data_IF_336568310951
#
_entry.id   IF_336568310951
#
_cell.length_a   1.000
_cell.length_b   1.000
_cell.length_c   1.000
_cell.angle_alpha   90.00
_cell.angle_beta   90.00
_cell.angle_gamma   90.00
#
_symmetry.space_group_name_H-M   'P 1'
#
loop_
_entity.id
_entity.type
_entity.pdbx_description
1 polymer ?
#
# COMPACT_ATOMS: atom_id res chain seq x y z
N UNK A 1 1.02 39.77 15.71
CA UNK A 1 1.34 39.02 16.36
C UNK A 1 0.70 38.09 16.42
N UNK A 2 1.09 36.68 16.20
CA UNK A 2 1.14 35.05 16.14
C UNK A 2 1.33 34.77 17.39
N UNK A 3 -0.50 33.89 18.04
CA UNK A 3 -0.75 33.55 19.13
C UNK A 3 0.42 32.48 19.89
N UNK A 4 1.23 32.98 20.37
CA UNK A 4 2.37 31.62 21.02
C UNK A 4 1.60 29.99 21.66
N UNK A 5 0.31 30.62 21.50
CA UNK A 5 -0.11 29.15 21.88
C UNK A 5 -0.51 27.79 20.44
N UNK A 6 -0.23 28.49 19.62
CA UNK A 6 -0.41 27.83 18.18
C UNK A 6 0.78 27.07 18.00
N UNK A 7 1.96 27.71 18.50
CA UNK A 7 3.55 26.44 18.42
C UNK A 7 3.55 25.26 19.79
N UNK A 8 2.89 25.81 21.06
CA UNK A 8 2.78 25.09 22.16
C UNK A 8 1.50 24.03 21.86
N UNK A 9 0.77 23.74 21.12
CA UNK A 9 0.14 22.82 21.11
C UNK A 9 0.80 22.18 19.94
N UNK A 10 1.37 22.29 19.06
CA UNK A 10 1.73 21.51 17.74
C UNK A 10 3.52 21.21 18.54
N UNK A 11 3.35 21.42 19.55
CA UNK A 11 4.60 20.49 20.12
C UNK A 11 4.33 19.21 20.92
N UNK A 12 3.05 19.65 21.47
CA UNK A 12 2.32 18.91 22.22
C UNK A 12 2.08 17.39 21.37
N UNK A 13 1.54 17.70 20.61
CA UNK A 13 1.06 16.77 19.16
C UNK A 13 2.53 15.65 18.67
N UNK A 14 3.32 16.66 18.33
CA UNK A 14 4.86 16.31 18.41
C UNK A 14 5.55 15.21 19.01
N UNK A 15 4.74 15.08 20.46
CA UNK A 15 5.64 14.77 21.65
C UNK A 15 4.89 13.35 21.83
N UNK A 16 3.89 13.33 21.11
CA UNK A 16 3.07 11.86 21.77
C UNK A 16 3.70 10.83 21.22
N UNK A 17 4.15 10.76 19.75
CA UNK A 17 4.56 9.35 19.06
C UNK A 17 6.54 9.26 20.16
N UNK A 18 6.69 10.00 20.72
CA UNK A 18 8.07 10.12 21.05
C UNK A 18 8.17 9.59 22.46
N UNK A 19 6.91 9.87 23.09
CA UNK A 19 6.64 8.90 24.67
C UNK A 19 5.73 8.22 24.75
N UNK A 20 4.97 7.85 23.37
CA UNK A 20 4.53 6.63 23.19
C UNK A 20 3.10 6.32 24.21
N UNK A 21 2.78 7.85 24.08
CA UNK A 21 1.13 8.09 24.70
C UNK A 21 0.02 8.04 23.64
N UNK A 22 -0.02 7.30 22.14
CA UNK A 22 -0.43 7.37 21.34
C UNK A 22 -1.75 6.51 21.34
N UNK A 23 -3.01 7.60 21.81
CA UNK A 23 -4.16 6.71 22.17
C UNK A 23 -5.50 6.06 20.61
N UNK A 24 -6.36 5.45 20.59
CA UNK A 24 -7.07 5.09 19.64
C UNK A 24 -7.61 5.88 18.60
N UNK A 25 -7.54 7.56 19.53
CA UNK A 25 -8.60 8.65 19.17
C UNK A 25 -7.07 9.27 18.51
N UNK A 26 -6.20 9.73 18.66
CA UNK A 26 -5.31 10.31 18.58
C UNK A 26 -5.15 10.11 16.81
N UNK A 27 -4.91 11.84 15.90
CA UNK A 27 -4.68 11.36 14.55
C UNK A 27 -3.61 10.58 14.02
N UNK A 28 -3.04 10.55 14.58
CA UNK A 28 -1.59 8.92 14.55
C UNK A 28 -2.59 7.83 14.38
N UNK A 29 -3.67 7.50 14.81
CA UNK A 29 -4.04 6.26 14.33
C UNK A 29 -5.26 6.46 13.79
N UNK A 30 -5.74 7.58 13.79
CA UNK A 30 -7.37 8.17 12.85
C UNK A 30 -6.76 7.91 11.76
N UNK A 31 -5.90 9.31 11.73
CA UNK A 31 -5.79 9.79 9.83
C UNK A 31 -5.21 8.39 8.86
N UNK A 32 -4.59 7.80 9.29
CA UNK A 32 -3.54 6.54 8.57
C UNK A 32 -4.97 5.14 8.61
N UNK A 33 -6.04 5.18 9.02
CA UNK A 33 -7.45 4.65 8.71
C UNK A 33 -8.07 5.15 7.86
N UNK A 34 -8.67 6.19 7.97
CA UNK A 34 -9.47 7.04 6.64
C UNK A 34 -8.86 7.45 5.69
N UNK A 35 -7.49 7.65 5.55
CA UNK A 35 -7.11 7.79 4.82
C UNK A 35 -6.56 6.59 3.83
N UNK A 36 -6.46 5.52 4.06
CA UNK A 36 -6.45 3.94 3.44
C UNK A 36 -7.75 3.12 3.25
N UNK A 37 -8.86 3.61 3.78
CA UNK A 37 -10.03 3.34 3.57
C UNK A 37 -10.59 4.13 2.38
N UNK A 38 -10.83 5.72 2.44
CA UNK A 38 -10.69 6.69 1.23
C UNK A 38 -10.27 5.99 -0.46
N UNK A 39 -8.96 6.14 -0.10
CA UNK A 39 -8.18 5.46 -1.31
C UNK A 39 -8.60 3.81 -1.80
N UNK A 40 -8.73 2.76 -0.91
CA UNK A 40 -9.57 1.70 -0.90
C UNK A 40 -11.05 1.99 -1.78
N UNK A 41 -12.28 2.89 -1.13
CA UNK A 41 -13.12 3.26 -2.24
C UNK A 41 -13.06 3.60 -3.25
N UNK A 42 -11.96 4.68 -3.81
CA UNK A 42 -11.66 5.20 -4.83
C UNK A 42 -11.25 4.32 -5.56
N UNK A 43 -10.38 3.26 -5.20
CA UNK A 43 -9.78 2.07 -6.07
C UNK A 43 -11.57 0.87 -6.23
N UNK A 44 -12.37 1.11 -5.28
CA UNK A 44 -13.59 0.32 -5.72
C UNK A 44 -14.49 0.65 -6.78
N UNK A 45 -14.67 2.04 -6.56
CA UNK A 45 -15.23 3.14 -7.14
C UNK A 45 -14.96 2.69 -8.94
N UNK A 46 -13.56 2.65 -9.39
CA UNK A 46 -12.89 2.13 -10.26
C UNK A 46 -12.93 0.74 -11.01
N UNK A 47 -12.89 -0.10 -9.89
CA UNK A 47 -13.04 -1.77 -10.44
C UNK A 47 -14.51 -1.78 -10.56
N UNK A 48 -15.39 -0.89 -10.04
CA UNK A 48 -16.48 -1.30 -9.97
C UNK A 48 -17.22 -0.76 -11.67
N UNK A 49 -16.79 -0.08 -12.09
CA UNK A 49 -16.97 0.49 -13.16
C UNK A 49 -16.12 0.16 -14.55
N UNK A 50 -15.44 -0.66 -14.44
CA UNK A 50 -14.47 -1.21 -15.74
C UNK A 50 -15.11 -1.60 -16.77
N UNK A 51 -16.01 -2.22 -16.36
CA UNK A 51 -17.08 -3.36 -17.45
C UNK A 51 -17.68 -1.82 -18.83
N UNK A 52 -17.42 -0.65 -18.58
CA UNK A 52 -17.74 0.45 -18.89
C UNK A 52 -16.84 1.03 -19.81
N UNK A 53 -15.75 0.14 -20.01
CA UNK A 53 -14.74 0.65 -20.80
C UNK A 53 -14.19 -0.34 -21.74
N UNK A 54 -14.17 -0.05 -23.12
CA UNK A 54 -13.63 -1.39 -24.08
C UNK A 54 -12.63 -2.22 -23.61
N UNK A 55 -12.58 -3.25 -23.75
CA UNK A 55 -11.02 -4.08 -23.31
C UNK A 55 -9.66 -3.91 -24.42
N UNK A 56 -8.96 -3.70 -23.71
CA UNK A 56 -7.54 -2.43 -24.24
C UNK A 56 -6.83 -2.54 -23.40
N UNK A 57 -5.41 -2.51 -23.68
CA UNK A 57 -4.50 -2.69 -22.63
C UNK A 57 -4.35 -1.13 -21.43
N UNK A 58 -5.07 -0.39 -21.46
CA UNK A 58 -4.97 0.77 -21.01
C UNK A 58 -6.14 0.26 -19.93
N UNK A 59 -7.17 -0.21 -20.18
CA UNK A 59 -8.02 -0.88 -19.09
C UNK A 59 -7.40 -1.54 -18.03
N UNK A 60 -6.35 -2.96 -18.84
CA UNK A 60 -5.81 -3.92 -18.10
C UNK A 60 -4.79 -2.96 -16.84
N UNK A 61 -4.38 -1.67 -17.47
CA UNK A 61 -3.60 -0.57 -16.64
C UNK A 61 -4.18 0.18 -15.71
N UNK A 62 -5.28 0.41 -16.29
CA UNK A 62 -6.05 0.77 -14.57
C UNK A 62 -6.61 0.08 -13.80
N UNK A 63 -6.82 -1.30 -14.23
CA UNK A 63 -7.70 -2.65 -13.35
C UNK A 63 -6.15 -2.77 -12.20
N UNK A 64 -5.23 -3.00 -13.19
CA UNK A 64 -4.11 -3.59 -12.62
C UNK A 64 -2.96 -2.31 -10.85
N UNK A 65 -3.31 -1.11 -11.65
CA UNK A 65 -2.95 -0.06 -10.29
C UNK A 65 -3.91 -0.40 -9.79
N UNK A 66 -5.15 -0.37 -9.59
CA UNK A 66 -6.37 -0.50 -8.86
C UNK A 66 -6.34 -1.57 -8.26
N UNK A 67 -6.30 -2.42 -8.33
CA UNK A 67 -5.72 -3.22 -7.62
C UNK A 67 -4.66 -3.57 -6.83
N UNK A 68 -3.24 -3.07 -7.47
CA UNK A 68 -2.65 -2.75 -6.67
C UNK A 68 -2.39 -1.79 -5.49
N UNK A 69 -2.73 -0.58 -5.57
CA UNK A 69 -3.43 0.62 -4.67
C UNK A 69 -3.81 -0.16 -3.41
N UNK A 70 -5.03 -0.87 -3.76
CA UNK A 70 -6.18 -1.28 -3.22
C UNK A 70 -5.41 -2.46 -1.98
N UNK A 71 -4.57 -3.50 -2.74
CA UNK A 71 -3.66 -4.19 -1.88
C UNK A 71 -2.97 -3.80 -0.91
N UNK A 72 -2.07 -2.67 -1.47
CA UNK A 72 -1.32 -1.40 -0.44
C UNK A 72 -1.84 -1.18 0.57
N UNK A 73 -3.34 0.00 0.40
CA UNK A 73 -3.34 0.42 1.31
C UNK A 73 -4.54 -0.74 2.33
N UNK A 74 -4.72 -1.84 2.13
CA UNK A 74 -5.09 -3.15 3.21
C UNK A 74 -4.06 -3.88 3.97
N UNK A 75 -2.57 -3.65 3.35
CA UNK A 75 -1.23 -4.40 3.80
C UNK A 75 -0.67 -3.05 4.73
N UNK A 76 -0.94 -1.72 4.55
CA UNK A 76 -0.80 -1.02 5.67
C UNK A 76 -1.51 -0.97 6.36
N UNK A 77 -2.98 -0.90 6.27
CA UNK A 77 -4.06 -0.87 7.57
C UNK A 77 -4.02 -2.23 8.02
N UNK A 78 -3.85 -3.82 8.22
CA UNK A 78 -3.45 -4.99 8.33
C UNK A 78 -2.32 -5.09 9.48
N UNK A 79 -1.06 -4.22 8.79
CA UNK A 79 0.04 -3.99 9.87
C UNK A 79 0.07 -3.10 10.96
N UNK A 80 -0.66 -2.15 10.69
CA UNK A 80 -0.71 -1.29 12.12
C UNK A 80 -2.50 -1.50 12.59
N UNK A 81 -3.19 -2.34 12.85
CA UNK A 81 -4.22 -2.72 13.50
C UNK A 81 -4.69 -3.92 13.42
N UNK A 82 -3.36 -4.84 13.32
CA UNK A 82 -4.08 -6.21 13.18
C UNK A 82 -3.26 -6.87 14.04
N UNK A 83 -3.33 -8.33 14.43
CA UNK A 83 -1.95 -9.03 14.96
C UNK A 83 -1.39 -9.55 13.41
N UNK A 84 0.35 -10.25 14.15
CA UNK A 84 0.78 -10.68 12.98
C UNK A 84 0.39 -11.94 12.63
N UNK A 85 0.08 -12.15 10.90
CA UNK A 85 -0.95 -13.40 10.62
C UNK A 85 -0.14 -14.54 10.62
N UNK A 86 1.49 -14.85 10.80
CA UNK A 86 1.97 -16.36 11.34
C UNK A 86 1.56 -16.88 12.80
N UNK A 87 1.32 -15.93 13.45
CA UNK A 87 0.64 -16.25 15.05
C UNK A 87 -0.73 -15.93 14.93
N UNK A 88 -1.48 -15.26 14.51
CA UNK A 88 -2.99 -14.94 14.66
C UNK A 88 -3.52 -15.02 13.37
N UNK A 89 -3.67 -15.82 12.66
CA UNK A 89 -4.36 -15.78 11.18
C UNK A 89 -5.81 -15.57 11.79
N UNK A 90 -6.87 -16.02 12.43
CA UNK A 90 -7.96 -16.17 12.99
C UNK A 90 -8.55 -15.12 13.72
N UNK A 91 -7.62 -14.24 14.01
CA UNK A 91 -7.84 -12.81 14.80
C UNK A 91 -8.64 -12.28 13.74
N UNK A 92 -9.36 -10.80 14.96
CA UNK A 92 -10.08 -9.75 13.72
C UNK A 92 -8.73 -8.96 13.39
N UNK A 93 -9.31 -8.98 11.43
CA UNK A 93 -7.90 -8.30 10.72
C UNK A 93 -8.74 -6.90 10.76
N UNK A 94 -9.09 -7.01 9.23
CA UNK A 94 -9.91 -5.28 8.79
C UNK A 94 -10.27 -5.49 8.12
N UNK A 95 -11.36 -4.41 7.80
CA UNK A 95 -13.08 -4.32 7.14
C UNK A 95 -12.47 -4.82 5.47
N UNK A 96 -12.84 -5.80 5.41
CA UNK A 96 -12.64 -6.19 3.33
C UNK A 96 -13.67 -6.12 2.40
N UNK A 97 -13.75 -4.39 2.05
CA UNK A 97 -14.69 -3.71 1.27
C UNK A 97 -14.29 -4.08 -0.46
N UNK A 98 -14.71 -5.14 -0.91
CA UNK A 98 -14.58 -5.14 -2.48
C UNK A 98 -15.37 -3.98 -3.70
N UNK A 99 -15.96 -3.47 -2.95
CA UNK A 99 -17.11 -2.67 -3.81
C UNK A 99 -17.07 -1.23 -2.97
N UNK A 100 -17.21 -0.30 -4.07
CA UNK A 100 -18.11 1.02 -3.65
C UNK A 100 -19.11 1.33 -3.10
N UNK A 101 -18.99 0.50 -1.52
CA UNK A 101 -20.48 0.84 -0.89
C UNK A 101 -20.41 0.98 0.30
N UNK A 102 -21.55 1.93 1.21
CA UNK A 102 -21.61 2.52 2.45
C UNK A 102 -22.28 1.33 3.35
N UNK A 103 -22.39 -0.07 2.85
CA UNK A 103 -23.28 -0.90 3.59
C UNK A 103 -22.22 -1.61 4.59
N UNK A 104 -22.28 -1.54 5.81
CA UNK A 104 -21.68 -2.22 7.15
C UNK A 104 -21.41 -3.96 6.92
N UNK A 105 -19.89 -4.24 7.07
CA UNK A 105 -19.49 -5.20 7.06
C UNK A 105 -18.78 -5.42 8.26
N UNK A 106 -18.87 -6.54 8.53
CA UNK A 106 -17.76 -7.20 9.98
C UNK A 106 -16.69 -7.66 9.47
N UNK A 107 -15.50 -7.45 10.44
CA UNK A 107 -14.59 -7.33 10.17
C UNK A 107 -14.10 -8.54 9.52
N UNK A 108 -13.03 -8.91 8.55
CA UNK A 108 -12.29 -10.01 8.24
C UNK A 108 -11.41 -10.76 8.85
N UNK A 109 -11.20 -12.12 8.96
CA UNK A 109 -10.03 -12.56 9.71
C UNK A 109 -8.77 -12.22 9.18
N UNK A 110 -7.39 -11.93 9.88
CA UNK A 110 -6.27 -11.46 9.59
C UNK A 110 -5.80 -12.62 7.85
N UNK A 111 -5.87 -14.05 8.45
CA UNK A 111 -5.94 -14.57 7.12
C UNK A 111 -6.53 -14.43 6.01
N UNK A 112 -7.99 -13.92 6.03
CA UNK A 112 -8.92 -13.55 5.00
C UNK A 112 -8.47 -12.53 4.10
N UNK A 113 -7.88 -11.62 5.13
CA UNK A 113 -7.85 -10.11 4.55
C UNK A 113 -6.07 -10.39 3.79
N UNK A 114 -5.35 -11.49 3.74
CA UNK A 114 -4.25 -12.14 3.87
C UNK A 114 -4.61 -12.35 2.15
N UNK A 115 -5.65 -13.16 2.22
CA UNK A 115 -6.02 -14.31 1.07
C UNK A 115 -6.21 -13.41 0.25
N UNK A 116 -7.38 -12.30 0.36
CA UNK A 116 -7.78 -11.43 -0.24
C UNK A 116 -6.35 -10.15 -1.02
N UNK A 117 -5.66 -10.07 -0.39
CA UNK A 117 -4.79 -9.30 -0.86
C UNK A 117 -3.47 -10.10 -1.93
N UNK A 118 -3.32 -11.31 -1.35
CA UNK A 118 -2.83 -12.34 -2.50
C UNK A 118 -3.70 -12.77 -4.09
N UNK A 119 -4.70 -12.37 -3.96
CA UNK A 119 -5.65 -12.29 -4.68
C UNK A 119 -5.58 -11.39 -5.83
N UNK A 120 -5.76 -9.94 -5.07
CA UNK A 120 -5.59 -8.56 -6.12
C UNK A 120 -4.03 -8.65 -6.62
N UNK A 121 -3.22 -8.90 -6.07
CA UNK A 121 -2.13 -8.50 -5.77
C UNK A 121 -1.47 -9.61 -7.26
N UNK A 122 -1.47 -10.45 -7.16
CA UNK A 122 -1.16 -11.73 -8.06
C UNK A 122 -2.33 -11.00 -9.68
N UNK A 123 -3.54 -10.26 -9.23
CA UNK A 123 -4.10 -10.08 -10.85
C UNK A 123 -3.30 -8.60 -11.43
N UNK A 124 -3.25 -7.97 -10.43
CA UNK A 124 -2.09 -7.17 -10.49
C UNK A 124 -1.08 -6.97 -11.44
N UNK A 125 -0.51 -7.81 -10.77
CA UNK A 125 1.03 -8.04 -11.08
C UNK A 125 1.26 -8.60 -13.16
N UNK A 126 0.17 -10.00 -13.22
CA UNK A 126 -0.75 -10.19 -14.19
C UNK A 126 -1.15 -9.00 -15.26
N UNK A 127 -1.78 -8.70 -15.42
CA UNK A 127 -2.20 -7.49 -15.44
C UNK A 127 -1.02 -6.10 -16.18
N UNK A 128 -0.28 -5.83 -15.17
CA UNK A 128 0.71 -4.55 -15.54
C UNK A 128 2.15 -5.40 -16.33
N UNK A 129 1.64 -6.75 -16.57
CA UNK A 129 3.21 -7.09 -17.34
C UNK A 129 3.62 -6.29 -18.71
N UNK A 130 4.45 -5.74 -18.73
CA UNK A 130 5.37 -5.16 -19.35
C UNK A 130 4.66 -3.75 -19.32
N UNK A 131 4.25 -3.22 -18.35
CA UNK A 131 4.02 -2.16 -18.13
C UNK A 131 5.14 -0.90 -17.86
N UNK A 132 5.57 -0.03 -18.35
CA UNK A 132 6.69 0.78 -17.96
C UNK A 132 6.18 2.01 -17.73
N UNK A 133 6.95 3.10 -16.88
CA UNK A 133 6.53 4.46 -17.07
C UNK A 133 7.69 5.28 -16.66
N UNK A 134 8.19 6.84 -17.62
CA UNK A 134 8.72 7.46 -17.19
C UNK A 134 8.86 8.56 -15.79
N UNK A 135 7.43 8.31 -15.21
CA UNK A 135 7.10 9.18 -13.80
C UNK A 135 7.02 7.65 -12.90
N UNK A 136 7.63 8.01 -11.77
CA UNK A 136 7.46 6.99 -11.34
C UNK A 136 6.26 7.09 -9.64
N UNK A 137 5.25 8.26 -10.00
CA UNK A 137 4.23 8.06 -9.67
C UNK A 137 3.01 6.89 -10.37
N UNK A 138 2.93 6.47 -11.14
CA UNK A 138 2.67 5.28 -11.50
C UNK A 138 2.81 3.66 -11.38
N UNK A 139 1.99 2.80 -10.83
CA UNK A 139 2.35 1.43 -9.98
C UNK A 139 2.73 0.70 -11.91
N UNK A 140 3.96 0.38 -11.81
CA UNK A 140 4.59 -0.49 -13.13
C UNK A 140 4.36 -1.53 -12.77
N UNK A 141 4.70 -2.82 -13.41
CA UNK A 141 5.39 -4.48 -13.08
C UNK A 141 6.02 -4.36 -11.45
N UNK A 142 7.02 -3.95 -12.24
CA UNK A 142 8.15 -3.89 -10.70
C UNK A 142 7.59 -2.92 -9.59
N UNK A 143 6.69 -1.86 -9.69
CA UNK A 143 6.29 -1.38 -8.39
C UNK A 143 5.42 -2.80 -7.84
N UNK A 144 4.53 -3.52 -8.82
CA UNK A 144 3.47 -4.40 -8.34
C UNK A 144 4.36 -5.87 -7.33
N UNK A 145 5.14 -5.94 -7.93
CA UNK A 145 6.12 -6.93 -7.81
C UNK A 145 6.48 -6.71 -6.54
N UNK A 146 6.91 -5.84 -6.16
CA UNK A 146 7.51 -5.14 -4.86
C UNK A 146 6.24 -5.44 -3.73
N UNK A 147 5.13 -4.62 -4.36
CA UNK A 147 4.13 -4.93 -2.67
C UNK A 147 3.87 -6.59 -2.85
N UNK A 148 3.77 -7.40 -3.67
CA UNK A 148 3.81 -8.63 -4.05
C UNK A 148 5.11 -9.17 -2.32
N UNK A 149 5.97 -8.73 -3.20
CA UNK A 149 7.50 -10.07 -1.95
C UNK A 149 6.87 -8.84 -0.61
N UNK A 150 6.35 -7.97 -0.33
CA UNK A 150 6.03 -7.59 1.28
C UNK A 150 5.38 -8.18 1.96
N UNK A 151 4.35 -8.63 1.27
CA UNK A 151 3.16 -9.48 1.47
C UNK A 151 3.74 -10.77 1.99
N UNK A 152 3.83 -11.08 1.16
CA UNK A 152 4.61 -12.97 0.90
C UNK A 152 5.49 -13.11 1.92
N UNK A 153 6.65 -11.92 2.50
CA UNK A 153 7.12 -11.77 3.38
C UNK A 153 6.85 -12.31 4.80
N UNK A 154 5.84 -11.35 5.03
CA UNK A 154 4.69 -11.14 6.21
C UNK A 154 3.71 -12.78 6.42
N UNK A 155 3.52 -13.48 5.16
CA UNK A 155 2.97 -14.34 5.34
C UNK A 155 4.63 -15.59 5.67
N UNK A 156 5.24 -15.51 5.35
CA UNK A 156 6.37 -16.85 5.78
C UNK A 156 6.67 -17.46 4.60
N UNK A 157 6.21 -17.30 3.21
CA UNK A 157 6.43 -17.80 1.96
C UNK A 157 7.58 -17.20 1.73
N UNK A 158 9.05 -17.61 1.65
CA UNK A 158 10.43 -16.93 0.78
C UNK A 158 10.04 -17.75 0.37
N UNK A 159 9.90 -18.49 -1.04
CA UNK A 159 9.50 -18.91 -2.33
C UNK A 159 9.31 -17.97 -3.26
N UNK A 160 7.83 -17.16 -3.09
CA UNK A 160 7.16 -16.68 -3.41
C UNK A 160 7.95 -14.54 -3.15
N UNK A 161 8.11 -14.72 -1.90
CA UNK A 161 8.57 -13.68 -1.54
C UNK A 161 9.82 -13.41 -2.34
N UNK A 162 10.80 -14.02 -2.62
CA UNK A 162 12.10 -14.04 -3.23
C UNK A 162 11.61 -14.29 -4.83
N UNK A 163 10.87 -14.60 -5.55
CA UNK A 163 10.60 -14.74 -6.83
C UNK A 163 9.99 -13.39 -7.14
N UNK A 164 8.73 -12.50 -6.26
CA UNK A 164 8.51 -11.33 -6.68
C UNK A 164 9.42 -10.29 -6.36
N UNK A 165 10.37 -10.28 -5.50
CA UNK A 165 11.25 -9.55 -5.09
C UNK A 165 12.62 -9.07 -6.49
N UNK A 166 12.97 -10.45 -6.95
CA UNK A 166 13.84 -10.73 -8.15
C UNK A 166 12.98 -9.76 -9.35
N UNK A 167 12.24 -10.05 -9.65
CA UNK A 167 11.03 -9.41 -10.72
C UNK A 167 11.27 -7.96 -10.14
N UNK A 168 10.87 -7.56 -9.54
CA UNK A 168 10.98 -5.82 -9.06
C UNK A 168 12.04 -5.32 -8.68
N UNK A 169 12.98 -6.05 -8.68
CA UNK A 169 14.86 -5.44 -9.09
C UNK A 169 15.52 -6.05 -10.44
N UNK A 170 14.56 -6.14 -11.11
CA UNK A 170 15.09 -6.77 -12.52
C UNK A 170 16.05 -5.83 -13.10
N UNK A 171 15.26 -4.16 -13.12
CA UNK A 171 15.69 -3.42 -13.93
C UNK A 171 16.32 -2.10 -13.24
N UNK A 172 16.36 -2.63 -11.86
CA UNK A 172 17.30 -1.53 -10.90
C UNK A 172 18.22 -1.82 -10.58
N UNK A 173 19.17 -0.28 -11.12
CA UNK A 173 20.80 -0.52 -10.43
C UNK A 173 20.50 0.30 -9.29
N UNK A 174 21.74 -0.39 -8.39
CA UNK A 174 22.06 -0.09 -6.98
C UNK A 174 23.09 1.68 -7.61
N UNK A 175 22.25 3.09 -6.44
CA UNK A 175 23.18 3.44 -6.57
C UNK A 175 24.83 3.21 -6.15
N UNK A 176 25.45 4.57 -6.83
CA UNK A 176 27.32 4.75 -6.46
C UNK A 176 26.64 5.08 -5.02
N UNK A 177 27.98 4.95 -4.35
CA UNK A 177 28.08 5.86 -3.03
C UNK A 177 28.46 6.94 -3.52
N UNK A 178 28.60 7.96 -4.55
CA UNK A 178 28.84 9.37 -4.41
C UNK A 178 27.36 9.53 -5.16
N UNK A 179 26.64 9.05 -5.54
CA UNK A 179 25.29 9.22 -5.76
C UNK A 179 24.27 9.37 -4.51
N UNK A 180 24.24 7.83 -3.87
CA UNK A 180 23.39 8.01 -2.51
C UNK A 180 23.82 9.20 -1.88
N UNK A 181 24.93 9.71 -1.50
CA UNK A 181 25.38 10.59 -0.56
C UNK A 181 24.71 11.93 -1.10
N UNK A 182 24.61 11.71 -2.42
CA UNK A 182 24.71 13.39 -3.13
C UNK A 182 23.15 13.51 -3.58
N UNK A 183 22.39 12.47 -3.95
CA UNK A 183 20.92 12.58 -4.64
C UNK A 183 19.95 11.75 -4.13
N UNK A 184 20.21 11.37 -3.02
CA UNK A 184 19.50 10.04 -1.82
C UNK A 184 18.07 10.52 -2.20
N UNK A 185 17.50 11.83 -2.17
CA UNK A 185 16.27 12.07 -2.19
C UNK A 185 15.95 13.00 -3.10
N UNK A 186 16.46 13.04 -4.11
CA UNK A 186 16.56 13.72 -6.06
C UNK A 186 17.31 12.33 -6.64
N UNK A 187 16.61 12.00 -7.87
CA UNK A 187 16.77 11.46 -8.70
C UNK A 187 16.98 9.96 -8.70
N UNK A 188 16.40 9.62 -7.29
CA UNK A 188 17.21 8.22 -6.81
C UNK A 188 16.74 6.88 -7.91
N UNK A 189 17.66 6.31 -8.73
CA UNK A 189 17.76 5.41 -9.52
C UNK A 189 16.75 4.51 -8.72
N UNK A 190 17.25 3.71 -7.60
CA UNK A 190 16.45 2.61 -7.00
C UNK A 190 15.54 2.67 -6.19
N UNK A 191 14.57 3.69 -6.54
CA UNK A 191 13.23 4.39 -6.62
C UNK A 191 12.38 3.77 -7.41
N UNK A 192 11.38 2.61 -7.19
CA UNK A 192 10.42 2.03 -8.12
C UNK A 192 9.51 2.67 -7.89
N UNK A 193 8.71 3.64 -6.81
CA UNK A 193 7.16 4.07 -6.85
C UNK A 193 7.62 4.91 -5.89
N UNK A 194 6.34 5.78 -5.53
CA UNK A 194 5.87 6.78 -4.63
C UNK A 194 4.81 7.29 -4.69
N UNK A 195 4.83 7.95 -3.75
CA UNK A 195 3.20 8.99 -3.70
C UNK A 195 3.40 10.21 -3.71
N UNK A 196 2.80 10.78 -4.74
CA UNK A 196 3.08 12.40 -4.64
C UNK A 196 1.78 13.23 -3.45
#
# INVERSE_FOLDING_TARGET
STPLYSSAASDVYKRQPYQYSITPSSTYSVDPWIGCYSLIDNCNAILDNLETLPESSERNRIEGESLALRTYAYHYLIRMYAKPVNKYPDNPGVFVRLTSSTTDIPRSTVKDCYVQMVNDIEKACTLLTGTSSSSKCYITEQAAHGIAARIYLDLGDYTNGTSHANKALSEITLMSKADYKNKFCENNTETIWYFT
#
